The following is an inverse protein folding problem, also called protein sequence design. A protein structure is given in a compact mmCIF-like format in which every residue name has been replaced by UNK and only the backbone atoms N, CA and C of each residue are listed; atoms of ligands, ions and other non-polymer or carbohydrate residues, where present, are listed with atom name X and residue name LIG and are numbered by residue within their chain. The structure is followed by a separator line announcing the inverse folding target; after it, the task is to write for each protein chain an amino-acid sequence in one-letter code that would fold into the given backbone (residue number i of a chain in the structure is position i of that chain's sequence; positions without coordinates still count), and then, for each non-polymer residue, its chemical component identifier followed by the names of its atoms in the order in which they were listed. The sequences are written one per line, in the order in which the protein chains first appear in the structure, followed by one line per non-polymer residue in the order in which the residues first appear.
data_IF_285094566485
#
_entry.id   IF_285094566485
#
_cell.length_a   1.000
_cell.length_b   1.000
_cell.length_c   1.000
_cell.angle_alpha   90.00
_cell.angle_beta   90.00
_cell.angle_gamma   90.00
#
_symmetry.space_group_name_H-M   'P 1'
#
loop_
_entity.id
_entity.type
_entity.pdbx_description
1 polymer ?
2 non-polymer ?
3 non-polymer ?
4 water ?
#
# COMPACT_ATOMS: atom_id res chain seq x y z
N UNK A 3 13.21 17.84 7.03
CA UNK A 3 14.64 18.06 7.46
C UNK A 3 14.98 19.56 7.48
N UNK A 4 15.70 20.03 6.45
CA UNK A 4 16.14 21.42 6.33
C UNK A 4 15.01 22.39 5.97
N UNK A 5 14.02 21.88 5.24
CA UNK A 5 12.82 22.64 4.90
C UNK A 5 11.77 22.49 6.00
N UNK A 6 10.83 23.43 6.08
CA UNK A 6 9.90 23.49 7.20
C UNK A 6 8.41 23.33 6.84
N UNK A 7 8.07 23.52 5.55
CA UNK A 7 6.71 23.31 5.07
C UNK A 7 6.38 21.82 5.00
N UNK A 8 5.12 21.45 5.21
CA UNK A 8 4.70 20.09 4.91
C UNK A 8 4.65 19.92 3.39
N UNK A 9 5.29 18.85 2.90
CA UNK A 9 5.29 18.55 1.48
C UNK A 9 4.23 17.48 1.24
N UNK A 10 3.10 17.91 0.67
CA UNK A 10 2.01 17.00 0.37
C UNK A 10 1.95 16.69 -1.13
N UNK A 11 1.67 15.44 -1.47
CA UNK A 11 1.35 15.07 -2.85
C UNK A 11 -0.16 15.10 -3.00
N UNK A 12 -0.63 15.66 -4.11
CA UNK A 12 -2.02 15.57 -4.52
C UNK A 12 -2.08 14.87 -5.88
N UNK A 13 -2.72 13.70 -5.91
CA UNK A 13 -2.75 12.84 -7.11
C UNK A 13 -4.02 11.98 -7.23
N UNK A 14 -4.46 11.74 -8.46
CA UNK A 14 -5.51 10.75 -8.75
C UNK A 14 -4.93 9.73 -9.74
N UNK A 15 -5.04 8.45 -9.38
CA UNK A 15 -4.51 7.38 -10.20
C UNK A 15 -5.47 6.19 -10.26
N UNK A 16 -5.26 5.33 -11.26
CA UNK A 16 -6.13 4.19 -11.47
C UNK A 16 -5.52 2.92 -10.83
N UNK A 17 -6.08 1.76 -11.15
CA UNK A 17 -5.66 0.50 -10.53
C UNK A 17 -4.19 0.19 -10.80
N UNK A 18 -3.70 0.61 -11.97
CA UNK A 18 -2.32 0.36 -12.35
C UNK A 18 -1.44 1.60 -12.27
N UNK A 19 -1.86 2.57 -11.44
CA UNK A 19 -1.08 3.79 -11.17
C UNK A 19 -1.01 4.78 -12.35
N UNK A 20 -1.85 4.57 -13.36
CA UNK A 20 -1.94 5.51 -14.50
C UNK A 20 -2.51 6.84 -14.02
N UNK A 21 -1.84 7.94 -14.40
CA UNK A 21 -2.31 9.30 -14.13
C UNK A 21 -2.54 10.12 -15.41
N UNK A 22 -2.00 9.65 -16.53
CA UNK A 22 -2.08 10.41 -17.77
C UNK A 22 -2.09 9.62 -19.07
N UNK A 23 -2.65 10.23 -20.10
CA UNK A 23 -2.72 9.68 -21.45
C UNK A 23 -2.60 10.85 -22.44
N UNK A 24 -1.61 10.73 -23.34
CA UNK A 24 -1.37 11.73 -24.40
C UNK A 24 -1.33 13.16 -23.85
N UNK A 25 -0.54 13.35 -22.79
CA UNK A 25 -0.37 14.65 -22.13
C UNK A 25 -1.68 15.26 -21.57
N UNK A 26 -2.63 14.41 -21.22
CA UNK A 26 -3.92 14.83 -20.63
C UNK A 26 -4.39 13.80 -19.60
N UNK A 27 -5.54 14.08 -18.97
CA UNK A 27 -6.16 13.16 -18.01
C UNK A 27 -6.98 12.10 -18.74
N UNK A 28 -6.87 10.83 -18.30
CA UNK A 28 -7.63 9.75 -18.95
C UNK A 28 -9.12 9.69 -18.60
N UNK A 29 -9.54 10.47 -17.60
CA UNK A 29 -10.92 10.43 -17.12
C UNK A 29 -11.45 11.84 -16.83
N UNK A 30 -12.77 11.97 -16.75
CA UNK A 30 -13.37 13.22 -16.31
C UNK A 30 -14.22 12.96 -15.07
N UNK A 31 -13.78 13.46 -13.93
CA UNK A 31 -14.55 13.37 -12.69
C UNK A 31 -14.66 14.75 -12.06
N UNK A 32 -15.68 15.53 -12.45
CA UNK A 32 -15.88 16.88 -11.89
C UNK A 32 -15.95 16.92 -10.36
N UNK A 33 -16.53 15.90 -9.74
CA UNK A 33 -16.64 15.85 -8.28
C UNK A 33 -15.28 15.69 -7.59
N UNK A 34 -14.40 14.92 -8.23
CA UNK A 34 -13.04 14.70 -7.76
C UNK A 34 -12.21 16.00 -7.86
N UNK A 35 -12.44 16.75 -8.94
CA UNK A 35 -11.82 18.08 -9.09
C UNK A 35 -12.27 19.06 -8.02
N UNK A 36 -13.53 18.99 -7.63
CA UNK A 36 -14.04 19.86 -6.57
C UNK A 36 -13.37 19.52 -5.24
N UNK A 37 -13.17 18.23 -4.97
CA UNK A 37 -12.38 17.79 -3.81
C UNK A 37 -10.95 18.32 -3.83
N UNK A 38 -10.33 18.29 -5.01
CA UNK A 38 -8.99 18.83 -5.22
C UNK A 38 -8.92 20.34 -4.96
N UNK A 39 -9.86 21.08 -5.53
CA UNK A 39 -9.95 22.54 -5.33
C UNK A 39 -10.08 22.90 -3.85
N UNK A 40 -11.03 22.25 -3.19
CA UNK A 40 -11.32 22.50 -1.78
C UNK A 40 -10.12 22.16 -0.87
N UNK A 41 -9.38 21.12 -1.21
CA UNK A 41 -8.28 20.67 -0.36
C UNK A 41 -7.03 21.53 -0.55
N UNK A 42 -6.80 22.01 -1.77
CA UNK A 42 -5.58 22.73 -2.10
C UNK A 42 -5.72 24.24 -1.93
N UNK A 43 -6.94 24.72 -1.95
CA UNK A 43 -7.24 26.15 -1.83
C UNK A 43 -6.45 26.84 -0.71
N UNK A 44 -5.80 27.95 -1.06
CA UNK A 44 -5.02 28.72 -0.10
C UNK A 44 -3.60 28.24 0.10
N UNK A 45 -3.17 27.24 -0.69
CA UNK A 45 -1.83 26.63 -0.58
C UNK A 45 -1.14 26.58 -1.94
N UNK A 46 0.20 26.66 -1.95
CA UNK A 46 0.90 26.54 -3.24
C UNK A 46 0.68 25.22 -3.97
N UNK A 47 0.52 25.31 -5.28
CA UNK A 47 0.51 24.18 -6.20
C UNK A 47 1.83 24.13 -6.93
N UNK A 48 2.51 22.99 -6.81
CA UNK A 48 3.79 22.78 -7.49
C UNK A 48 3.51 21.89 -8.70
N UNK A 49 3.79 22.41 -9.89
CA UNK A 49 3.42 21.71 -11.13
C UNK A 49 4.58 21.57 -12.08
N UNK A 50 4.71 20.39 -12.69
CA UNK A 50 5.67 20.23 -13.79
C UNK A 50 5.24 21.11 -14.94
N UNK A 51 6.20 21.54 -15.75
CA UNK A 51 5.91 22.43 -16.87
C UNK A 51 4.83 21.84 -17.81
N UNK A 52 4.94 20.55 -18.09
CA UNK A 52 4.00 19.87 -18.98
C UNK A 52 2.59 19.85 -18.38
N UNK A 53 2.50 19.49 -17.10
CA UNK A 53 1.23 19.55 -16.38
C UNK A 53 0.63 20.96 -16.49
N UNK A 54 1.41 21.99 -16.14
CA UNK A 54 0.90 23.35 -16.21
C UNK A 54 0.35 23.74 -17.60
N UNK A 55 1.08 23.38 -18.66
CA UNK A 55 0.72 23.85 -19.99
C UNK A 55 -0.58 23.22 -20.49
N UNK A 56 -0.83 21.98 -20.09
CA UNK A 56 -2.10 21.30 -20.37
C UNK A 56 -3.27 22.00 -19.65
N UNK A 57 -3.05 22.44 -18.41
CA UNK A 57 -4.04 23.22 -17.66
C UNK A 57 -4.27 24.57 -18.36
N UNK A 58 -3.19 25.28 -18.66
CA UNK A 58 -3.20 26.45 -19.55
C UNK A 58 -3.45 27.79 -18.89
N UNK A 59 -3.83 27.77 -17.61
CA UNK A 59 -4.21 28.98 -16.90
C UNK A 59 -3.85 28.83 -15.43
N UNK A 60 -3.48 29.94 -14.77
CA UNK A 60 -3.29 29.89 -13.32
C UNK A 60 -4.56 29.46 -12.62
N UNK A 61 -4.43 28.54 -11.68
CA UNK A 61 -5.56 28.09 -10.89
C UNK A 61 -5.77 29.09 -9.73
N UNK A 62 -7.01 29.62 -9.60
CA UNK A 62 -7.22 30.76 -8.70
C UNK A 62 -7.08 30.38 -7.22
N UNK A 63 -6.66 31.35 -6.40
CA UNK A 63 -6.65 31.22 -4.95
C UNK A 63 -5.45 30.49 -4.39
N UNK A 64 -4.51 30.16 -5.27
CA UNK A 64 -3.33 29.40 -4.89
C UNK A 64 -2.11 29.98 -5.60
N UNK A 65 -0.96 29.96 -4.93
CA UNK A 65 0.32 30.22 -5.59
C UNK A 65 0.58 29.12 -6.61
N UNK A 66 0.68 29.49 -7.88
CA UNK A 66 1.01 28.55 -8.95
C UNK A 66 2.51 28.55 -9.22
N UNK A 67 3.17 27.45 -8.91
CA UNK A 67 4.61 27.33 -9.10
C UNK A 67 4.93 26.27 -10.14
N UNK A 68 5.56 26.71 -11.22
CA UNK A 68 5.86 25.82 -12.33
C UNK A 68 7.33 25.43 -12.30
N UNK A 69 7.58 24.12 -12.39
CA UNK A 69 8.95 23.58 -12.38
C UNK A 69 9.42 23.25 -13.80
N UNK A 70 10.53 23.89 -14.19
CA UNK A 70 11.11 23.78 -15.53
C UNK A 70 12.63 23.96 -15.48
N UNK A 71 13.34 23.37 -16.44
CA UNK A 71 14.79 23.56 -16.56
C UNK A 71 15.11 24.78 -17.41
N UNK A 72 14.06 25.31 -18.03
CA UNK A 72 14.13 26.46 -18.92
C UNK A 72 14.31 27.75 -18.11
N UNK A 73 15.50 28.33 -18.17
CA UNK A 73 15.83 29.52 -17.37
C UNK A 73 15.19 30.84 -17.87
N UNK A 74 14.69 30.83 -19.11
CA UNK A 74 13.97 31.97 -19.65
C UNK A 74 12.46 31.81 -19.66
N UNK A 75 11.96 30.78 -18.99
CA UNK A 75 10.54 30.48 -18.94
C UNK A 75 9.79 31.43 -18.00
N UNK A 76 8.71 32.03 -18.49
CA UNK A 76 7.87 32.97 -17.72
C UNK A 76 6.38 32.82 -18.05
N UNK A 77 5.54 32.81 -17.03
CA UNK A 77 4.09 32.80 -17.23
C UNK A 77 3.43 33.82 -16.29
N UNK A 78 2.57 34.66 -16.87
CA UNK A 78 1.84 35.69 -16.13
C UNK A 78 0.95 35.06 -15.05
N UNK A 79 1.10 35.54 -13.82
CA UNK A 79 0.29 35.05 -12.69
C UNK A 79 0.81 33.77 -12.07
N UNK A 80 2.01 33.36 -12.49
CA UNK A 80 2.67 32.15 -11.98
C UNK A 80 4.10 32.44 -11.57
N UNK A 81 4.61 31.62 -10.67
CA UNK A 81 6.01 31.67 -10.30
C UNK A 81 6.75 30.47 -10.92
N UNK A 82 8.01 30.67 -11.27
CA UNK A 82 8.81 29.64 -11.93
C UNK A 82 10.02 29.23 -11.07
N UNK A 83 10.14 27.93 -10.84
CA UNK A 83 11.27 27.37 -10.11
C UNK A 83 11.96 26.36 -11.02
N UNK A 84 13.25 26.13 -10.79
CA UNK A 84 14.04 25.27 -11.68
C UNK A 84 14.68 24.08 -10.95
N UNK A 85 14.32 23.92 -9.68
CA UNK A 85 14.84 22.83 -8.87
C UNK A 85 13.98 22.68 -7.62
N UNK A 86 14.13 21.54 -6.96
CA UNK A 86 13.52 21.28 -5.66
C UNK A 86 13.88 22.39 -4.66
N UNK A 87 15.15 22.74 -4.60
CA UNK A 87 15.65 23.73 -3.62
C UNK A 87 15.08 25.13 -3.86
N UNK A 88 14.89 25.48 -5.13
CA UNK A 88 14.31 26.77 -5.45
C UNK A 88 12.82 26.83 -5.06
N UNK A 89 12.13 25.70 -5.22
CA UNK A 89 10.76 25.58 -4.70
C UNK A 89 10.76 25.78 -3.18
N UNK A 90 11.70 25.12 -2.51
CA UNK A 90 11.82 25.22 -1.05
C UNK A 90 12.11 26.66 -0.61
N UNK A 91 13.00 27.33 -1.34
CA UNK A 91 13.23 28.76 -1.11
C UNK A 91 11.96 29.61 -1.27
N UNK A 92 11.27 29.46 -2.40
CA UNK A 92 10.03 30.23 -2.63
C UNK A 92 8.95 29.95 -1.59
N UNK A 93 8.98 28.74 -1.04
CA UNK A 93 7.93 28.27 -0.15
C UNK A 93 8.38 28.17 1.31
N UNK A 94 9.51 28.79 1.64
CA UNK A 94 10.13 28.59 2.95
C UNK A 94 9.24 28.86 4.16
N UNK A 95 8.35 29.85 4.02
CA UNK A 95 7.42 30.23 5.09
C UNK A 95 5.99 29.67 4.95
N UNK A 96 5.78 28.75 4.02
CA UNK A 96 4.47 28.14 3.83
C UNK A 96 4.20 27.05 4.87
N UNK A 97 2.93 26.84 5.22
CA UNK A 97 2.53 25.74 6.10
C UNK A 97 2.65 24.43 5.34
N UNK A 98 2.06 24.40 4.13
CA UNK A 98 1.92 23.17 3.36
C UNK A 98 1.92 23.50 1.88
N UNK A 99 2.61 22.68 1.11
CA UNK A 99 2.62 22.82 -0.34
C UNK A 99 2.12 21.52 -0.96
N UNK A 100 1.44 21.65 -2.10
CA UNK A 100 0.92 20.50 -2.83
C UNK A 100 1.68 20.27 -4.12
N UNK A 101 2.32 19.11 -4.17
CA UNK A 101 2.95 18.64 -5.38
C UNK A 101 1.79 18.08 -6.20
N UNK A 102 1.58 18.69 -7.35
CA UNK A 102 0.36 18.54 -8.13
C UNK A 102 0.59 17.76 -9.44
N UNK A 103 1.81 17.26 -9.63
CA UNK A 103 2.15 16.48 -10.82
C UNK A 103 2.83 17.27 -11.94
N UNK A 104 3.14 16.61 -13.05
CA UNK A 104 2.86 15.18 -13.26
C UNK A 104 3.94 14.26 -12.73
N UNK A 105 4.18 13.18 -13.48
CA UNK A 105 5.05 12.09 -13.03
C UNK A 105 6.51 12.49 -12.77
N UNK A 106 7.09 13.30 -13.65
CA UNK A 106 8.48 13.74 -13.48
C UNK A 106 8.62 14.57 -12.21
N UNK A 107 7.63 15.44 -11.96
CA UNK A 107 7.61 16.25 -10.73
C UNK A 107 7.31 15.42 -9.46
N UNK A 108 6.46 14.41 -9.58
CA UNK A 108 6.27 13.47 -8.47
C UNK A 108 7.56 12.71 -8.13
N UNK A 109 8.28 12.26 -9.16
CA UNK A 109 9.58 11.60 -8.96
C UNK A 109 10.56 12.53 -8.27
N UNK A 110 10.65 13.78 -8.76
CA UNK A 110 11.52 14.83 -8.17
C UNK A 110 11.33 15.03 -6.67
N UNK A 111 10.06 15.13 -6.25
CA UNK A 111 9.78 15.46 -4.86
C UNK A 111 9.56 14.26 -3.94
N UNK A 112 9.66 13.06 -4.50
CA UNK A 112 9.39 11.81 -3.76
C UNK A 112 10.22 11.62 -2.48
N UNK A 113 11.53 11.96 -2.49
CA UNK A 113 12.27 11.86 -1.21
C UNK A 113 11.77 12.77 -0.08
N UNK A 114 10.91 13.73 -0.39
CA UNK A 114 10.53 14.76 0.60
C UNK A 114 9.06 14.69 1.05
N UNK A 115 8.26 13.82 0.44
CA UNK A 115 6.81 13.78 0.74
C UNK A 115 6.51 13.33 2.20
N UNK A 116 5.67 14.12 2.86
CA UNK A 116 5.28 13.91 4.26
C UNK A 116 3.85 13.41 4.31
N UNK A 117 3.07 13.74 3.28
CA UNK A 117 1.64 13.49 3.29
C UNK A 117 1.12 13.23 1.88
N UNK A 118 0.28 12.20 1.76
CA UNK A 118 -0.21 11.77 0.47
C UNK A 118 -1.74 11.86 0.40
N UNK A 119 -2.26 12.74 -0.45
CA UNK A 119 -3.69 12.77 -0.75
C UNK A 119 -3.87 12.10 -2.10
N UNK A 120 -4.29 10.84 -2.06
CA UNK A 120 -4.37 10.03 -3.26
C UNK A 120 -5.78 9.51 -3.50
N UNK A 121 -6.33 9.89 -4.65
CA UNK A 121 -7.60 9.35 -5.09
C UNK A 121 -7.33 8.09 -5.90
N UNK A 122 -7.99 7.00 -5.52
CA UNK A 122 -7.80 5.75 -6.24
C UNK A 122 -9.04 5.40 -7.05
N UNK A 123 -8.87 5.35 -8.37
CA UNK A 123 -9.97 5.10 -9.29
C UNK A 123 -10.00 3.63 -9.69
N UNK A 124 -11.15 3.02 -9.47
CA UNK A 124 -11.29 1.58 -9.58
C UNK A 124 -11.63 1.18 -11.02
N UNK A 125 -10.66 1.41 -11.90
CA UNK A 125 -10.81 1.18 -13.33
C UNK A 125 -9.38 1.08 -13.87
N UNK A 126 -9.20 0.32 -14.94
CA UNK A 126 -7.91 0.21 -15.59
C UNK A 126 -7.93 0.93 -16.93
N UNK A 127 -7.48 2.18 -16.93
CA UNK A 127 -7.43 3.01 -18.15
C UNK A 127 -6.20 2.68 -19.01
N UNK A 128 -6.31 2.98 -20.30
CA UNK A 128 -5.13 3.03 -21.15
C UNK A 128 -4.41 4.32 -20.83
N UNK A 129 -3.09 4.25 -20.70
CA UNK A 129 -2.31 5.42 -20.34
C UNK A 129 -0.82 5.26 -20.53
N UNK A 130 -0.10 6.37 -20.42
CA UNK A 130 1.33 6.36 -20.69
C UNK A 130 2.16 6.97 -19.57
N UNK A 131 1.49 7.57 -18.61
CA UNK A 131 2.11 8.29 -17.48
C UNK A 131 1.61 7.70 -16.15
N UNK A 132 2.54 7.48 -15.22
CA UNK A 132 2.29 6.69 -14.03
C UNK A 132 2.77 7.41 -12.77
N UNK A 133 2.03 7.23 -11.69
CA UNK A 133 2.46 7.70 -10.40
C UNK A 133 3.55 6.75 -9.88
N UNK A 134 4.68 7.28 -9.38
CA UNK A 134 5.75 6.42 -8.89
C UNK A 134 5.32 5.46 -7.77
N UNK A 135 5.93 4.27 -7.75
CA UNK A 135 5.76 3.31 -6.66
C UNK A 135 6.25 3.94 -5.37
N UNK A 136 5.57 3.62 -4.28
CA UNK A 136 5.96 4.11 -2.96
C UNK A 136 5.88 2.97 -1.96
N UNK A 137 6.88 2.88 -1.11
CA UNK A 137 6.88 1.97 0.02
C UNK A 137 6.11 2.68 1.11
N UNK A 138 5.00 2.08 1.54
CA UNK A 138 4.10 2.71 2.51
C UNK A 138 4.40 2.31 3.95
N UNK A 139 5.50 1.58 4.15
CA UNK A 139 6.04 1.29 5.48
C UNK A 139 6.29 2.62 6.17
N UNK A 140 5.86 2.71 7.43
CA UNK A 140 5.90 3.94 8.21
C UNK A 140 4.98 5.07 7.69
N UNK A 141 3.92 4.67 7.00
CA UNK A 141 2.84 5.56 6.67
C UNK A 141 1.56 5.01 7.26
N UNK A 142 0.66 5.90 7.64
CA UNK A 142 -0.65 5.49 8.16
C UNK A 142 -1.75 6.19 7.39
N UNK A 143 -2.78 5.43 7.03
CA UNK A 143 -3.99 6.02 6.45
C UNK A 143 -4.74 6.77 7.55
N UNK A 144 -4.98 8.06 7.33
CA UNK A 144 -5.66 8.90 8.32
C UNK A 144 -7.03 9.38 7.83
N UNK A 145 -7.35 9.10 6.57
CA UNK A 145 -8.64 9.45 6.00
C UNK A 145 -8.94 8.57 4.80
N UNK A 146 -10.17 8.08 4.73
CA UNK A 146 -10.67 7.39 3.56
C UNK A 146 -12.19 7.61 3.39
N UNK A 147 -12.61 7.82 2.15
CA UNK A 147 -14.02 8.07 1.85
C UNK A 147 -14.33 7.73 0.40
N UNK A 148 -15.47 7.11 0.16
CA UNK A 148 -15.94 6.83 -1.20
C UNK A 148 -16.28 8.12 -1.91
N UNK A 149 -15.81 8.24 -3.15
CA UNK A 149 -16.15 9.37 -4.00
C UNK A 149 -17.55 9.24 -4.55
N UNK A 150 -18.10 10.35 -5.00
CA UNK A 150 -19.43 10.37 -5.60
C UNK A 150 -19.42 9.74 -7.00
N UNK A 151 -20.19 8.67 -7.17
CA UNK A 151 -20.39 8.06 -8.46
C UNK A 151 -21.83 8.33 -8.90
N UNK A 152 -21.97 9.04 -10.01
CA UNK A 152 -23.27 9.35 -10.59
C UNK A 152 -23.10 9.53 -12.09
N UNK A 153 -24.10 10.11 -12.76
CA UNK A 153 -24.09 10.32 -14.21
C UNK A 153 -22.92 11.19 -14.68
N UNK A 154 -22.56 12.17 -13.87
CA UNK A 154 -21.45 13.07 -14.20
C UNK A 154 -20.09 12.49 -13.79
N UNK A 155 -20.11 11.50 -12.91
CA UNK A 155 -18.87 10.90 -12.37
C UNK A 155 -18.97 9.39 -12.47
N UNK A 156 -18.62 8.85 -13.65
CA UNK A 156 -19.02 7.50 -14.03
C UNK A 156 -18.09 6.35 -13.60
N UNK A 157 -17.16 6.62 -12.69
CA UNK A 157 -16.32 5.56 -12.14
C UNK A 157 -16.47 5.48 -10.63
N UNK A 158 -16.08 4.32 -10.08
CA UNK A 158 -15.97 4.14 -8.64
C UNK A 158 -14.55 4.57 -8.24
N UNK A 159 -14.46 5.38 -7.20
CA UNK A 159 -13.17 5.89 -6.73
C UNK A 159 -13.24 6.24 -5.24
N UNK A 160 -12.08 6.26 -4.59
CA UNK A 160 -11.97 6.55 -3.18
C UNK A 160 -10.91 7.62 -2.93
N UNK A 161 -11.22 8.55 -2.02
CA UNK A 161 -10.24 9.48 -1.51
C UNK A 161 -9.48 8.81 -0.37
N UNK A 162 -8.15 8.87 -0.44
CA UNK A 162 -7.27 8.37 0.63
C UNK A 162 -6.30 9.46 1.06
N UNK A 163 -6.04 9.52 2.37
CA UNK A 163 -4.97 10.36 2.90
C UNK A 163 -4.05 9.53 3.79
N UNK A 164 -2.76 9.52 3.46
CA UNK A 164 -1.75 8.88 4.27
C UNK A 164 -0.78 9.92 4.85
N UNK A 165 -0.35 9.70 6.09
CA UNK A 165 0.66 10.55 6.73
C UNK A 165 1.90 9.74 7.08
N UNK A 166 3.07 10.27 6.76
CA UNK A 166 4.34 9.65 7.13
C UNK A 166 4.53 9.71 8.63
N UNK A 167 4.93 8.60 9.23
CA UNK A 167 5.17 8.56 10.67
C UNK A 167 6.58 9.06 11.02
N UNK A 168 7.57 8.63 10.24
CA UNK A 168 8.94 9.17 10.34
C UNK A 168 9.19 10.27 9.30
N UNK B 3 18.61 -13.42 14.67
CA UNK B 3 19.59 -14.19 15.52
C UNK B 3 20.64 -14.90 14.66
N UNK B 4 20.49 -16.22 14.53
CA UNK B 4 21.36 -17.07 13.71
C UNK B 4 20.92 -17.12 12.26
N UNK B 5 19.62 -16.96 12.04
CA UNK B 5 19.05 -16.91 10.69
C UNK B 5 19.00 -15.45 10.24
N UNK B 6 19.05 -15.23 8.94
CA UNK B 6 19.26 -13.88 8.43
C UNK B 6 18.13 -13.36 7.56
N UNK B 7 17.15 -14.23 7.30
CA UNK B 7 15.94 -13.80 6.63
C UNK B 7 14.99 -13.13 7.63
N UNK B 8 14.22 -12.16 7.15
CA UNK B 8 13.13 -11.60 7.95
C UNK B 8 12.06 -12.68 8.01
N UNK B 9 11.59 -12.97 9.22
CA UNK B 9 10.50 -13.92 9.41
C UNK B 9 9.21 -13.12 9.57
N UNK B 10 8.39 -13.13 8.53
CA UNK B 10 7.11 -12.41 8.57
C UNK B 10 5.92 -13.37 8.70
N UNK B 11 4.96 -13.00 9.55
CA UNK B 11 3.67 -13.68 9.59
C UNK B 11 2.70 -12.97 8.63
N UNK B 12 1.98 -13.75 7.83
CA UNK B 12 0.90 -13.25 6.99
C UNK B 12 -0.39 -13.96 7.42
N UNK B 13 -1.33 -13.20 7.98
CA UNK B 13 -2.56 -13.77 8.54
C UNK B 13 -3.78 -12.83 8.43
N UNK B 14 -4.96 -13.42 8.29
CA UNK B 14 -6.23 -12.70 8.41
C UNK B 14 -7.03 -13.33 9.53
N UNK B 15 -7.50 -12.51 10.47
CA UNK B 15 -8.21 -13.01 11.63
C UNK B 15 -9.36 -12.08 12.00
N UNK B 16 -10.33 -12.62 12.75
CA UNK B 16 -11.50 -11.83 13.12
C UNK B 16 -11.33 -11.24 14.53
N UNK B 17 -12.41 -10.66 15.05
CA UNK B 17 -12.39 -9.99 16.37
C UNK B 17 -11.92 -10.88 17.52
N UNK B 18 -12.17 -12.19 17.40
CA UNK B 18 -11.76 -13.18 18.39
C UNK B 18 -10.59 -14.06 17.94
N UNK B 19 -9.80 -13.58 16.98
CA UNK B 19 -8.61 -14.27 16.47
C UNK B 19 -8.89 -15.55 15.66
N UNK B 20 -10.15 -15.76 15.26
CA UNK B 20 -10.53 -16.90 14.43
C UNK B 20 -9.87 -16.77 13.07
N UNK B 21 -9.23 -17.83 12.62
CA UNK B 21 -8.63 -17.87 11.28
C UNK B 21 -9.25 -18.98 10.42
N UNK B 22 -9.91 -19.96 11.05
CA UNK B 22 -10.41 -21.13 10.34
C UNK B 22 -11.68 -21.78 10.86
N UNK B 23 -12.42 -22.43 9.97
CA UNK B 23 -13.60 -23.22 10.32
C UNK B 23 -13.66 -24.46 9.44
N UNK B 24 -13.71 -25.62 10.08
CA UNK B 24 -13.81 -26.90 9.39
C UNK B 24 -12.75 -27.04 8.28
N UNK B 25 -11.51 -26.77 8.68
CA UNK B 25 -10.33 -26.89 7.80
C UNK B 25 -10.40 -25.99 6.55
N UNK B 26 -11.11 -24.87 6.67
CA UNK B 26 -11.23 -23.90 5.60
C UNK B 26 -11.34 -22.49 6.16
N UNK B 27 -11.41 -21.51 5.27
CA UNK B 27 -11.55 -20.10 5.64
C UNK B 27 -13.02 -19.78 5.91
N UNK B 28 -13.31 -19.06 7.01
CA UNK B 28 -14.70 -18.72 7.37
C UNK B 28 -15.35 -17.59 6.53
N UNK B 29 -14.55 -16.90 5.72
CA UNK B 29 -15.02 -15.78 4.91
C UNK B 29 -14.44 -15.80 3.49
N UNK B 30 -15.05 -15.04 2.59
CA UNK B 30 -14.49 -14.84 1.24
C UNK B 30 -14.29 -13.36 0.98
N UNK B 31 -13.04 -12.93 0.97
CA UNK B 31 -12.68 -11.57 0.62
C UNK B 31 -11.66 -11.59 -0.52
N UNK B 32 -12.14 -11.59 -1.79
CA UNK B 32 -11.22 -11.62 -2.92
C UNK B 32 -10.24 -10.43 -2.97
N UNK B 33 -10.65 -9.27 -2.46
CA UNK B 33 -9.76 -8.10 -2.42
C UNK B 33 -8.62 -8.28 -1.41
N UNK B 34 -8.93 -8.91 -0.27
CA UNK B 34 -7.93 -9.26 0.76
C UNK B 34 -6.91 -10.25 0.20
N UNK B 35 -7.38 -11.18 -0.61
CA UNK B 35 -6.56 -12.19 -1.28
C UNK B 35 -5.59 -11.54 -2.27
N UNK B 36 -6.10 -10.52 -2.96
CA UNK B 36 -5.31 -9.71 -3.88
C UNK B 36 -4.18 -8.98 -3.15
N UNK B 37 -4.47 -8.43 -1.97
CA UNK B 37 -3.44 -7.84 -1.11
C UNK B 37 -2.38 -8.86 -0.68
N UNK B 38 -2.83 -10.06 -0.32
CA UNK B 38 -1.94 -11.16 0.08
C UNK B 38 -1.01 -11.57 -1.06
N UNK B 39 -1.58 -11.76 -2.26
CA UNK B 39 -0.80 -12.14 -3.43
C UNK B 39 0.26 -11.09 -3.78
N UNK B 40 -0.14 -9.83 -3.76
CA UNK B 40 0.77 -8.72 -4.07
C UNK B 40 1.92 -8.58 -3.05
N UNK B 41 1.60 -8.77 -1.78
CA UNK B 41 2.58 -8.58 -0.69
C UNK B 41 3.60 -9.72 -0.66
N UNK B 42 3.13 -10.94 -0.92
CA UNK B 42 3.98 -12.13 -0.78
C UNK B 42 4.70 -12.52 -2.06
N UNK B 43 4.26 -12.00 -3.20
CA UNK B 43 4.86 -12.30 -4.50
C UNK B 43 6.38 -12.19 -4.48
N UNK B 44 7.04 -13.21 -5.02
CA UNK B 44 8.50 -13.26 -5.07
C UNK B 44 9.20 -13.71 -3.79
N UNK B 45 8.43 -14.12 -2.78
CA UNK B 45 8.98 -14.54 -1.47
C UNK B 45 8.43 -15.91 -1.05
N UNK B 46 9.20 -16.68 -0.27
CA UNK B 46 8.71 -18.01 0.12
C UNK B 46 7.45 -17.97 0.99
N UNK B 47 6.53 -18.90 0.75
CA UNK B 47 5.36 -19.13 1.61
C UNK B 47 5.61 -20.38 2.43
N UNK B 48 5.55 -20.24 3.75
CA UNK B 48 5.71 -21.36 4.65
C UNK B 48 4.32 -21.78 5.13
N UNK B 49 3.92 -23.00 4.78
CA UNK B 49 2.56 -23.45 5.06
C UNK B 49 2.55 -24.75 5.84
N UNK B 50 1.67 -24.83 6.84
CA UNK B 50 1.40 -26.11 7.50
C UNK B 50 0.81 -27.05 6.47
N UNK B 51 1.08 -28.34 6.65
CA UNK B 51 0.58 -29.37 5.74
C UNK B 51 -0.96 -29.26 5.49
N UNK B 52 -1.72 -29.06 6.56
CA UNK B 52 -3.18 -28.95 6.44
C UNK B 52 -3.60 -27.73 5.64
N UNK B 53 -3.00 -26.58 5.97
CA UNK B 53 -3.18 -25.38 5.18
C UNK B 53 -2.92 -25.64 3.69
N UNK B 54 -1.74 -26.17 3.37
CA UNK B 54 -1.41 -26.43 1.97
C UNK B 54 -2.44 -27.33 1.25
N UNK B 55 -2.87 -28.41 1.91
CA UNK B 55 -3.74 -29.38 1.25
C UNK B 55 -5.13 -28.82 0.92
N UNK B 56 -5.64 -27.93 1.78
CA UNK B 56 -6.88 -27.21 1.52
C UNK B 56 -6.75 -26.27 0.33
N UNK B 57 -5.59 -25.63 0.18
CA UNK B 57 -5.31 -24.81 -1.00
C UNK B 57 -5.23 -25.70 -2.25
N UNK B 58 -4.47 -26.80 -2.15
CA UNK B 58 -4.51 -27.87 -3.16
C UNK B 58 -3.55 -27.73 -4.34
N UNK B 59 -2.97 -26.54 -4.51
CA UNK B 59 -2.09 -26.25 -5.64
C UNK B 59 -0.98 -25.33 -5.21
N UNK B 60 0.21 -25.46 -5.83
CA UNK B 60 1.26 -24.47 -5.62
C UNK B 60 0.75 -23.07 -5.99
N UNK B 61 1.01 -22.09 -5.14
CA UNK B 61 0.69 -20.70 -5.46
C UNK B 61 1.84 -20.14 -6.30
N UNK B 62 1.51 -19.59 -7.49
CA UNK B 62 2.52 -19.18 -8.46
C UNK B 62 3.38 -17.99 -8.01
N UNK B 63 4.61 -17.95 -8.50
CA UNK B 63 5.53 -16.82 -8.28
C UNK B 63 6.22 -16.81 -6.93
N UNK B 64 6.04 -17.88 -6.17
CA UNK B 64 6.58 -17.95 -4.81
C UNK B 64 7.07 -19.37 -4.55
N UNK B 65 8.16 -19.48 -3.77
CA UNK B 65 8.60 -20.78 -3.24
C UNK B 65 7.55 -21.30 -2.26
N UNK B 66 6.96 -22.45 -2.56
CA UNK B 66 5.97 -23.08 -1.68
C UNK B 66 6.66 -24.10 -0.78
N UNK B 67 6.72 -23.79 0.52
CA UNK B 67 7.35 -24.69 1.48
C UNK B 67 6.34 -25.25 2.47
N UNK B 68 6.21 -26.58 2.45
CA UNK B 68 5.22 -27.29 3.25
C UNK B 68 5.88 -27.93 4.48
N UNK B 69 5.34 -27.60 5.66
CA UNK B 69 5.87 -28.11 6.92
C UNK B 69 5.03 -29.29 7.39
N UNK B 70 5.69 -30.43 7.56
CA UNK B 70 5.06 -31.68 7.96
C UNK B 70 6.05 -32.57 8.70
N UNK B 71 5.56 -33.47 9.55
CA UNK B 71 6.44 -34.43 10.24
C UNK B 71 6.63 -35.71 9.43
N UNK B 72 5.88 -35.80 8.34
CA UNK B 72 5.85 -36.94 7.45
C UNK B 72 7.10 -36.94 6.58
N UNK B 73 8.02 -37.85 6.87
CA UNK B 73 9.32 -37.83 6.16
C UNK B 73 9.27 -38.38 4.72
N UNK B 74 8.15 -39.02 4.35
CA UNK B 74 7.95 -39.46 2.97
C UNK B 74 7.00 -38.59 2.15
N UNK B 75 6.62 -37.44 2.70
CA UNK B 75 5.68 -36.51 2.05
C UNK B 75 6.36 -35.75 0.90
N UNK B 76 5.74 -35.79 -0.29
CA UNK B 76 6.21 -35.04 -1.46
C UNK B 76 5.06 -34.42 -2.24
N UNK B 77 5.27 -33.20 -2.73
CA UNK B 77 4.31 -32.52 -3.59
C UNK B 77 5.06 -31.87 -4.76
N UNK B 78 4.59 -32.14 -5.98
CA UNK B 78 5.17 -31.56 -7.19
C UNK B 78 5.03 -30.03 -7.20
N UNK B 79 6.16 -29.35 -7.41
CA UNK B 79 6.19 -27.89 -7.46
C UNK B 79 6.31 -27.22 -6.11
N UNK B 80 6.51 -28.04 -5.06
CA UNK B 80 6.68 -27.53 -3.70
C UNK B 80 7.88 -28.17 -3.02
N UNK B 81 8.39 -27.48 -2.00
CA UNK B 81 9.45 -28.05 -1.18
C UNK B 81 8.87 -28.44 0.18
N UNK B 82 9.42 -29.50 0.76
CA UNK B 82 8.97 -30.00 2.05
C UNK B 82 10.05 -29.83 3.13
N UNK B 83 9.66 -29.25 4.26
CA UNK B 83 10.51 -29.15 5.42
C UNK B 83 9.81 -29.84 6.60
N UNK B 84 10.58 -30.26 7.60
CA UNK B 84 10.03 -31.04 8.71
C UNK B 84 10.28 -30.37 10.06
N UNK B 85 10.87 -29.19 10.02
CA UNK B 85 11.15 -28.43 11.24
C UNK B 85 11.41 -26.98 10.92
N UNK B 86 11.41 -26.15 11.95
CA UNK B 86 11.79 -24.75 11.82
C UNK B 86 13.20 -24.62 11.24
N UNK B 87 14.13 -25.42 11.77
CA UNK B 87 15.53 -25.32 11.35
C UNK B 87 15.73 -25.71 9.88
N UNK B 88 14.96 -26.69 9.41
CA UNK B 88 15.03 -27.09 8.01
C UNK B 88 14.49 -26.00 7.08
N UNK B 89 13.43 -25.30 7.53
CA UNK B 89 12.92 -24.14 6.82
C UNK B 89 14.00 -23.06 6.75
N UNK B 90 14.66 -22.81 7.88
CA UNK B 90 15.76 -21.84 7.92
C UNK B 90 16.92 -22.24 6.99
N UNK B 91 17.26 -23.53 6.94
CA UNK B 91 18.25 -24.00 5.97
C UNK B 91 17.82 -23.74 4.52
N UNK B 92 16.62 -24.18 4.16
CA UNK B 92 16.06 -23.93 2.83
C UNK B 92 16.04 -22.45 2.45
N UNK B 93 15.81 -21.59 3.43
CA UNK B 93 15.61 -20.16 3.18
C UNK B 93 16.77 -19.28 3.66
N UNK B 94 17.93 -19.89 3.89
CA UNK B 94 19.06 -19.18 4.52
C UNK B 94 19.44 -17.87 3.83
N UNK B 95 19.36 -17.84 2.50
CA UNK B 95 19.74 -16.65 1.73
C UNK B 95 18.56 -15.80 1.27
N UNK B 96 17.36 -16.09 1.78
CA UNK B 96 16.18 -15.29 1.45
C UNK B 96 16.17 -13.97 2.19
N UNK B 97 15.59 -12.97 1.56
CA UNK B 97 15.39 -11.65 2.15
C UNK B 97 14.34 -11.72 3.26
N UNK B 98 13.19 -12.29 2.91
CA UNK B 98 12.02 -12.34 3.78
C UNK B 98 11.21 -13.59 3.44
N UNK B 99 10.69 -14.23 4.48
CA UNK B 99 9.80 -15.38 4.28
C UNK B 99 8.47 -15.10 4.96
N UNK B 100 7.41 -15.65 4.39
CA UNK B 100 6.07 -15.46 4.91
C UNK B 100 5.51 -16.73 5.53
N UNK B 101 5.34 -16.71 6.85
CA UNK B 101 4.63 -17.77 7.54
C UNK B 101 3.14 -17.55 7.24
N UNK B 102 2.56 -18.54 6.58
CA UNK B 102 1.29 -18.39 5.87
C UNK B 102 0.20 -19.20 6.57
N UNK B 103 0.54 -19.81 7.71
CA UNK B 103 -0.43 -20.59 8.49
C UNK B 103 -0.41 -22.08 8.20
N UNK B 104 -1.29 -22.86 8.86
CA UNK B 104 -2.29 -22.34 9.79
C UNK B 104 -1.80 -22.21 11.22
N UNK B 105 -2.68 -22.44 12.18
CA UNK B 105 -2.39 -22.16 13.59
C UNK B 105 -1.20 -22.91 14.17
N UNK B 106 -1.06 -24.19 13.84
CA UNK B 106 0.07 -24.98 14.34
C UNK B 106 1.40 -24.44 13.84
N UNK B 107 1.44 -24.03 12.57
CA UNK B 107 2.62 -23.43 11.96
C UNK B 107 2.89 -22.01 12.51
N UNK B 108 1.85 -21.23 12.78
CA UNK B 108 2.03 -19.95 13.49
C UNK B 108 2.62 -20.18 14.89
N UNK B 109 2.08 -21.16 15.63
CA UNK B 109 2.63 -21.55 16.94
C UNK B 109 4.12 -21.90 16.85
N UNK B 110 4.45 -22.76 15.88
CA UNK B 110 5.84 -23.18 15.59
C UNK B 110 6.83 -22.04 15.40
N UNK B 111 6.44 -21.04 14.63
CA UNK B 111 7.36 -19.97 14.26
C UNK B 111 7.25 -18.74 15.13
N UNK B 112 6.35 -18.78 16.10
CA UNK B 112 6.09 -17.63 16.99
C UNK B 112 7.35 -17.04 17.67
N UNK B 113 8.25 -17.90 18.19
CA UNK B 113 9.47 -17.34 18.81
C UNK B 113 10.39 -16.56 17.86
N UNK B 114 10.16 -16.67 16.55
CA UNK B 114 11.07 -16.06 15.57
C UNK B 114 10.50 -14.89 14.75
N UNK B 115 9.22 -14.57 14.92
CA UNK B 115 8.60 -13.51 14.10
C UNK B 115 9.25 -12.15 14.31
N UNK B 116 9.60 -11.50 13.20
CA UNK B 116 10.15 -10.14 13.17
C UNK B 116 9.09 -9.13 12.76
N UNK B 117 8.12 -9.58 11.95
CA UNK B 117 7.15 -8.67 11.32
C UNK B 117 5.79 -9.35 11.14
N UNK B 118 4.73 -8.59 11.42
CA UNK B 118 3.36 -9.11 11.34
C UNK B 118 2.52 -8.35 10.33
N UNK B 119 2.03 -9.08 9.32
CA UNK B 119 1.07 -8.53 8.36
C UNK B 119 -0.24 -9.14 8.77
N UNK B 120 -1.01 -8.38 9.54
CA UNK B 120 -2.28 -8.87 10.08
C UNK B 120 -3.44 -8.12 9.43
N UNK B 121 -4.39 -8.87 8.87
CA UNK B 121 -5.65 -8.30 8.45
C UNK B 121 -6.65 -8.56 9.57
N UNK B 122 -7.29 -7.49 10.06
CA UNK B 122 -8.26 -7.62 11.12
C UNK B 122 -9.66 -7.44 10.57
N UNK B 123 -10.48 -8.48 10.69
CA UNK B 123 -11.85 -8.45 10.20
C UNK B 123 -12.83 -8.17 11.33
N UNK B 124 -13.66 -7.15 11.12
CA UNK B 124 -14.51 -6.61 12.17
C UNK B 124 -15.82 -7.36 12.18
N UNK B 125 -15.76 -8.64 12.53
CA UNK B 125 -16.92 -9.53 12.55
C UNK B 125 -16.49 -10.68 13.45
N UNK B 126 -17.45 -11.29 14.13
CA UNK B 126 -17.18 -12.47 14.96
C UNK B 126 -17.76 -13.72 14.29
N UNK B 127 -16.88 -14.46 13.61
CA UNK B 127 -17.25 -15.68 12.91
C UNK B 127 -17.30 -16.87 13.87
N UNK B 128 -18.10 -17.88 13.52
CA UNK B 128 -18.00 -19.21 14.12
C UNK B 128 -16.73 -19.83 13.55
N UNK B 129 -15.94 -20.47 14.40
CA UNK B 129 -14.66 -21.04 13.99
C UNK B 129 -14.05 -21.96 15.02
N UNK B 130 -13.01 -22.69 14.62
CA UNK B 130 -12.40 -23.69 15.48
C UNK B 130 -10.88 -23.52 15.57
N UNK B 131 -10.34 -22.64 14.73
CA UNK B 131 -8.90 -22.45 14.63
C UNK B 131 -8.57 -20.97 14.79
N UNK B 132 -7.54 -20.70 15.61
CA UNK B 132 -7.25 -19.34 16.07
C UNK B 132 -5.80 -18.96 15.86
N UNK B 133 -5.57 -17.68 15.63
CA UNK B 133 -4.22 -17.14 15.59
C UNK B 133 -3.75 -17.04 17.05
N UNK B 134 -2.50 -17.45 17.34
CA UNK B 134 -2.04 -17.39 18.74
C UNK B 134 -1.97 -15.96 19.27
N UNK B 135 -2.21 -15.80 20.57
CA UNK B 135 -2.06 -14.53 21.27
C UNK B 135 -0.63 -14.08 21.17
N UNK B 136 -0.44 -12.77 21.13
CA UNK B 136 0.88 -12.19 21.05
C UNK B 136 0.94 -10.98 21.95
N UNK B 137 2.01 -10.87 22.72
CA UNK B 137 2.27 -9.63 23.43
C UNK B 137 2.93 -8.65 22.45
N UNK B 138 2.25 -7.54 22.24
CA UNK B 138 2.65 -6.53 21.26
C UNK B 138 3.58 -5.44 21.81
N UNK B 139 3.96 -5.54 23.10
CA UNK B 139 5.01 -4.69 23.66
C UNK B 139 6.30 -4.96 22.86
N UNK B 140 7.01 -3.89 22.54
CA UNK B 140 8.20 -3.98 21.66
C UNK B 140 7.83 -4.17 20.18
N UNK B 141 6.54 -4.02 19.86
CA UNK B 141 6.06 -3.99 18.49
C UNK B 141 5.52 -2.59 18.19
N UNK B 142 5.78 -2.12 16.98
CA UNK B 142 5.30 -0.83 16.53
C UNK B 142 4.47 -1.07 15.27
N UNK B 143 3.31 -0.43 15.20
CA UNK B 143 2.52 -0.43 13.98
C UNK B 143 3.17 0.52 12.96
N UNK B 144 3.54 -0.03 11.81
CA UNK B 144 4.23 0.74 10.75
C UNK B 144 3.36 1.00 9.52
N UNK B 145 2.14 0.44 9.52
CA UNK B 145 1.20 0.65 8.43
C UNK B 145 -0.20 0.21 8.86
N UNK B 146 -1.18 1.01 8.48
CA UNK B 146 -2.60 0.67 8.65
C UNK B 146 -3.41 1.29 7.51
N UNK B 147 -4.39 0.54 7.01
CA UNK B 147 -5.23 0.98 5.91
C UNK B 147 -6.54 0.19 5.92
N UNK B 148 -7.65 0.86 5.64
CA UNK B 148 -8.96 0.24 5.52
C UNK B 148 -9.00 -0.66 4.28
N UNK B 149 -9.49 -1.88 4.45
CA UNK B 149 -9.74 -2.76 3.30
C UNK B 149 -11.00 -2.34 2.53
N UNK B 150 -11.09 -2.78 1.28
CA UNK B 150 -12.25 -2.48 0.45
C UNK B 150 -13.48 -3.31 0.85
N UNK B 151 -14.54 -2.60 1.22
CA UNK B 151 -15.82 -3.22 1.52
C UNK B 151 -16.79 -2.86 0.39
N UNK B 152 -17.30 -3.89 -0.29
CA UNK B 152 -18.30 -3.74 -1.36
C UNK B 152 -19.10 -5.02 -1.51
N UNK B 153 -19.86 -5.14 -2.60
CA UNK B 153 -20.69 -6.32 -2.87
C UNK B 153 -19.91 -7.64 -2.85
N UNK B 154 -18.67 -7.62 -3.35
CA UNK B 154 -17.83 -8.83 -3.40
C UNK B 154 -17.05 -9.05 -2.10
N UNK B 155 -16.97 -8.01 -1.28
CA UNK B 155 -16.20 -8.03 -0.04
C UNK B 155 -17.06 -7.50 1.09
N UNK B 156 -17.90 -8.37 1.67
CA UNK B 156 -19.02 -7.94 2.50
C UNK B 156 -18.74 -7.71 4.00
N UNK B 157 -17.48 -7.59 4.39
CA UNK B 157 -17.12 -7.25 5.76
C UNK B 157 -16.24 -6.01 5.81
N UNK B 158 -16.20 -5.38 6.98
CA UNK B 158 -15.28 -4.31 7.28
C UNK B 158 -14.01 -4.97 7.83
N UNK B 159 -12.87 -4.51 7.32
CA UNK B 159 -11.57 -5.06 7.70
C UNK B 159 -10.45 -4.07 7.46
N UNK B 160 -9.36 -4.21 8.21
CA UNK B 160 -8.20 -3.33 8.08
C UNK B 160 -6.92 -4.14 7.90
N UNK B 161 -6.01 -3.62 7.08
CA UNK B 161 -4.68 -4.17 6.95
C UNK B 161 -3.82 -3.48 7.98
N UNK B 162 -3.08 -4.27 8.76
CA UNK B 162 -2.12 -3.74 9.74
C UNK B 162 -0.77 -4.40 9.52
N UNK B 163 0.28 -3.62 9.70
CA UNK B 163 1.64 -4.16 9.69
C UNK B 163 2.35 -3.69 10.96
N UNK B 164 2.94 -4.65 11.68
CA UNK B 164 3.70 -4.36 12.89
C UNK B 164 5.13 -4.85 12.70
N UNK B 165 6.08 -4.09 13.22
CA UNK B 165 7.49 -4.50 13.24
C UNK B 165 7.98 -4.62 14.68
N UNK B 166 8.76 -5.66 14.94
CA UNK B 166 9.39 -5.86 16.25
C UNK B 166 10.56 -4.91 16.42
N UNK B 167 10.58 -4.23 17.57
CA UNK B 167 11.65 -3.27 17.87
C UNK B 167 12.96 -3.98 18.29
N UNK B 168 12.86 -4.94 19.21
CA UNK B 168 13.97 -5.84 19.49
C UNK B 168 13.86 -7.14 18.67
X LIG C 1 5.43 16.89 -15.74
X LIG C 1 6.06 16.14 -14.65
X LIG C 1 4.21 17.62 -15.32
X LIG C 1 6.45 17.94 -16.36
X LIG C 1 7.67 17.51 -16.91
X LIG C 1 8.50 18.76 -17.07
X LIG C 1 8.90 19.20 -15.79
X LIG C 1 9.77 18.57 -17.87
X LIG C 1 9.53 18.64 -19.26
X LIG C 1 10.59 19.74 -17.34
X LIG C 1 10.20 20.97 -17.93
X LIG C 1 10.17 19.79 -15.88
X LIG C 1 11.17 19.04 -15.09
X LIG C 1 11.29 17.68 -14.96
X LIG C 1 12.34 17.44 -14.15
X LIG C 1 12.92 18.62 -13.79
X LIG C 1 14.01 18.94 -12.99
X LIG C 1 14.74 17.97 -12.42
X LIG C 1 14.33 20.26 -12.79
X LIG C 1 13.59 21.27 -13.35
X LIG C 1 12.51 20.94 -14.15
X LIG C 1 12.18 19.63 -14.36
X LIG C 1 5.22 15.94 -17.02
X LIG C 1 4.76 14.42 -17.20
X LIG C 1 4.76 14.12 -18.65
X LIG C 1 5.54 13.60 -16.24
X LIG C 1 3.24 14.44 -16.64
X LIG C 1 2.20 14.96 -17.45
X LIG C 1 1.03 13.98 -17.47
X LIG C 1 0.55 13.69 -16.17
X LIG C 1 -0.15 14.55 -18.24
X LIG C 1 -0.76 13.45 -18.89
X LIG C 1 -1.04 15.08 -17.15
X LIG C 1 -2.38 15.19 -17.59
X LIG C 1 -0.83 14.02 -16.08
X LIG C 1 -1.15 14.44 -14.71
X LIG C 1 -2.11 13.72 -14.04
X LIG C 1 -2.42 14.05 -12.73
X LIG C 1 -3.31 13.14 -11.93
X LIG C 1 -3.31 13.29 -10.56
X LIG C 1 -4.06 12.22 -12.54
X LIG C 1 -1.76 15.10 -12.09
X LIG C 1 -0.78 15.83 -12.77
X LIG C 1 -0.49 15.47 -14.09
X LIG C 1 10.97 21.63 -19.17
X LIG C 1 10.83 20.70 -20.34
X LIG C 1 10.35 22.95 -19.52
X LIG C 1 12.45 21.78 -18.81
X LIG D 1 -4.85 15.24 -7.98
X LIG D 1 -6.09 14.75 -7.99
X LIG D 1 -6.89 14.89 -9.06
X LIG D 1 -6.48 15.53 -10.16
X LIG D 1 -5.18 16.05 -10.18
X LIG D 1 -4.37 15.90 -9.06
X LIG D 1 -7.33 14.39 -12.17
X LIG D 1 -5.35 18.83 -18.30
X LIG D 1 -7.33 21.51 -11.96
X LIG D 1 -9.31 20.10 -16.10
X LIG D 1 -6.58 14.10 -6.95
X LIG D 1 -3.12 16.40 -9.07
X LIG D 1 -4.30 17.33 -12.33
X LIG D 1 -4.70 16.74 -11.34
X LIG D 1 -5.14 18.81 -15.57
X LIG D 1 -5.89 19.53 -13.39
X LIG D 1 -7.46 15.63 -11.32
X LIG D 1 -3.84 18.03 -13.54
X LIG D 1 -6.35 19.56 -17.53
X LIG D 1 -7.83 20.96 -13.20
X LIG D 1 -8.12 20.96 -15.90
X LIG D 1 -4.99 18.81 -14.19
X LIG D 1 -6.18 19.54 -16.16
X LIG D 1 -6.94 20.25 -13.97
X LIG D 1 -7.08 20.25 -15.35
X LIG E 1 -1.65 -26.22 9.88
X LIG E 1 -0.93 -25.39 10.86
X LIG E 1 -1.78 -25.58 8.57
X LIG E 1 -1.01 -27.68 9.71
X LIG E 1 -0.80 -28.53 10.80
X LIG E 1 0.19 -29.55 10.26
X LIG E 1 1.48 -28.99 10.20
X LIG E 1 0.32 -30.79 11.12
X LIG E 1 -0.72 -31.69 10.82
X LIG E 1 1.71 -31.27 10.73
X LIG E 1 1.74 -31.95 9.51
X LIG E 1 2.45 -29.95 10.50
X LIG E 1 3.18 -29.62 11.74
X LIG E 1 2.67 -29.04 12.88
X LIG E 1 3.67 -28.94 13.78
X LIG E 1 4.80 -29.44 13.24
X LIG E 1 6.10 -29.59 13.71
X LIG E 1 6.42 -29.18 14.93
X LIG E 1 7.07 -30.15 12.90
X LIG E 1 6.75 -30.56 11.62
X LIG E 1 5.45 -30.42 11.17
X LIG E 1 4.50 -29.88 11.96
X LIG E 1 -3.08 -26.66 10.48
X LIG E 1 -4.18 -25.95 11.40
X LIG E 1 -5.31 -26.89 11.50
X LIG E 1 -3.53 -25.43 12.62
X LIG E 1 -4.66 -24.67 10.54
X LIG E 1 -5.46 -24.85 9.38
X LIG E 1 -6.69 -23.93 9.48
X LIG E 1 -6.29 -22.58 9.48
X LIG E 1 -7.64 -24.07 8.31
X LIG E 1 -8.94 -23.83 8.80
X LIG E 1 -7.21 -22.93 7.39
X LIG E 1 -8.24 -22.51 6.56
X LIG E 1 -6.82 -21.86 8.38
X LIG E 1 -5.86 -20.85 7.90
X LIG E 1 -6.25 -19.54 7.97
X LIG E 1 -5.42 -18.52 7.56
X LIG E 1 -5.88 -17.10 7.73
X LIG E 1 -4.92 -16.07 7.73
X LIG E 1 -7.16 -16.82 7.91
X LIG E 1 -4.15 -18.84 7.07
X LIG E 1 -3.73 -20.18 6.99
X LIG E 1 -4.60 -21.18 7.42
X LIG E 1 1.58 -33.54 9.38
X LIG E 1 0.27 -33.96 10.02
X LIG E 1 1.56 -33.90 7.91
X LIG E 1 2.75 -34.20 10.07
X LIG F 1 -3.07 -14.18 5.31
X LIG F 1 -4.05 -13.31 4.93
X LIG F 1 -5.13 -13.76 4.31
X LIG F 1 -5.30 -15.05 4.01
X LIG F 1 -4.31 -15.96 4.39
X LIG F 1 -3.19 -15.50 5.06
X LIG F 1 -7.68 -15.65 4.34
X LIG F 1 -8.61 -23.01 1.57
X LIG F 1 -4.32 -18.19 -1.56
X LIG F 1 -8.78 -19.63 -1.72
X LIG F 1 -3.94 -12.00 5.18
X LIG F 1 -2.22 -16.35 5.43
X LIG F 1 -4.71 -18.51 3.79
X LIG F 1 -4.49 -17.34 4.07
X LIG F 1 -6.69 -21.01 1.92
X LIG F 1 -5.32 -19.25 0.96
X LIG F 1 -6.59 -15.44 3.29
X LIG F 1 -4.99 -19.90 3.42
X LIG F 1 -8.32 -22.11 0.46
X LIG F 1 -5.68 -18.64 -1.39
X LIG F 1 -7.61 -20.52 -1.61
X LIG F 1 -5.69 -20.04 2.06
X LIG F 1 -7.33 -21.17 0.68
X LIG F 1 -5.97 -19.41 -0.28
X LIG F 1 -6.97 -20.37 -0.40
#
# INVERSE_FOLDING_TARGET
HHHHHHMRVSFMVAMDENRVIGKDNNLPWRLPSELQYVKKTTMGHPLIMGRKNYEAIGRPLPGRRNIIVTRNEGYHVEGCEVAHSVEEVFELCKNEEEIFIFGGAQIYDLFLPYVDKLYITKIHHAFEGDTFFPEMDMTNWKEVFVEKGLTDEKNPYTYYYHVYEKQQ
HHHHHHMRVSFMVAMDENRVIGKDNNLPWRLPSELQYVKKTTMGHPLIMGRKNYEAIGRPLPGRRNIIVTRNEGYHVEGCEVAHSVEEVFELCKNEEEIFIFGGAQIYDLFLPYVDKLYITKIHHAFEGDTFFPEMDMTNWKEVFVEKGLTDEKNPYTYYYHVYEKQQ
NDP PA O1A O2A O5B C5B C4B O4B C3B O3B C2B O2B C1B N9A C8A N7A C5A C6A N6A N1A C2A N3A C4A O3 PN O1N O2N O5D C5D C4D O4D C3D O3D C2D O2D C1D N1N C2N C3N C7N O7N N7N C4N C5N C6N P2B O1X O2X O3X
EKB N1 C2 N3 C4 C5 C6 C1A C1B C1C C1D N1E N1F C1G C1H C1I C1J C1K C1L O1O O1P O1Q C1S C1V C1W C1Y
NDP PA O1A O2A O5B C5B C4B O4B C3B O3B C2B O2B C1B N9A C8A N7A C5A C6A N6A N1A C2A N3A C4A O3 PN O1N O2N O5D C5D C4D O4D C3D O3D C2D O2D C1D N1N C2N C3N C7N O7N N7N C4N C5N C6N P2B O1X O2X O3X
EKB N1 C2 N3 C4 C5 C6 C1A C1B C1C C1D N1E N1F C1G C1H C1I C1J C1K C1L O1O O1P O1Q C1S C1V C1W C1Y
#
